data_IF_984220471681
#
_entry.id   IF_984220471681
#
_cell.length_a   1.000
_cell.length_b   1.000
_cell.length_c   1.000
_cell.angle_alpha   90.00
_cell.angle_beta   90.00
_cell.angle_gamma   90.00
#
_symmetry.space_group_name_H-M   'P 1'
#
loop_
_entity.id
_entity.type
_entity.pdbx_description
1 polymer ?
#
# COMPACT_ATOMS: atom_id res chain seq x y z
N UNK A 1 -12.65 6.60 0.58
CA UNK A 1 -12.20 4.91 0.65
C UNK A 1 -11.96 5.00 2.21
N UNK A 2 -12.51 3.73 2.98
CA UNK A 2 -12.11 3.83 4.62
C UNK A 2 -11.24 3.09 4.60
N UNK A 3 -10.52 2.84 5.86
CA UNK A 3 -9.54 2.24 5.93
C UNK A 3 -9.38 0.67 5.73
N UNK A 4 -10.37 0.15 6.17
CA UNK A 4 -10.69 -1.42 5.77
C UNK A 4 -10.61 -1.52 4.43
N UNK A 5 -10.99 -0.74 3.03
CA UNK A 5 -11.27 -0.43 2.37
C UNK A 5 -9.87 -0.19 1.58
N UNK A 6 -8.69 0.39 2.24
CA UNK A 6 -7.74 0.67 2.06
C UNK A 6 -6.63 -0.18 2.28
N UNK A 7 -6.77 -0.93 3.35
CA UNK A 7 -5.66 -2.07 3.67
C UNK A 7 -5.95 -3.41 2.96
N UNK A 8 -6.72 -3.40 2.56
CA UNK A 8 -7.50 -4.56 1.65
C UNK A 8 -6.78 -4.34 0.59
N UNK A 9 -7.10 -3.32 -0.15
CA UNK A 9 -6.75 -2.70 -1.95
C UNK A 9 -5.54 -2.73 -1.84
N UNK A 10 -4.34 -2.29 -0.56
CA UNK A 10 -3.07 -1.82 -0.89
C UNK A 10 -2.23 -3.48 -1.24
N UNK A 11 -3.47 -4.39 0.08
CA UNK A 11 -2.56 -6.00 0.44
C UNK A 11 -2.75 -6.54 -0.79
N UNK A 12 -3.88 -6.42 -1.42
CA UNK A 12 -4.53 -6.93 -2.67
C UNK A 12 -3.24 -6.93 -4.14
N UNK A 13 -2.84 -5.41 -3.92
CA UNK A 13 -2.10 -4.81 -5.06
C UNK A 13 -0.62 -5.36 -4.80
N UNK A 14 -0.22 -5.50 -3.49
CA UNK A 14 1.20 -5.71 -3.03
C UNK A 14 1.66 -7.49 -3.17
N UNK A 15 0.56 -7.99 -3.02
CA UNK A 15 0.72 -9.50 -2.84
C UNK A 15 0.45 -9.81 -5.00
N UNK A 16 -0.11 -9.34 -5.24
CA UNK A 16 0.11 -9.05 -7.07
C UNK A 16 1.38 -9.09 -7.54
N UNK A 17 2.16 -8.19 -6.93
CA UNK A 17 3.67 -7.85 -7.75
C UNK A 17 4.25 -9.47 -7.58
N UNK A 18 3.86 -10.99 -6.07
CA UNK A 18 4.40 -11.93 -6.29
C UNK A 18 3.68 -12.52 -7.54
N UNK A 19 4.26 -13.94 -8.05
CA UNK A 19 3.55 -14.91 -9.10
C UNK A 19 2.74 -16.01 -7.93
N UNK A 20 1.79 -16.17 -8.48
CA UNK A 20 0.80 -16.88 -7.35
C UNK A 20 1.46 -18.10 -6.75
N UNK A 21 2.19 -19.00 -7.00
CA UNK A 21 3.22 -19.62 -6.34
C UNK A 21 3.90 -19.41 -4.78
N UNK A 22 4.29 -17.87 -4.99
CA UNK A 22 4.90 -17.15 -3.86
C UNK A 22 3.79 -16.31 -3.42
N UNK A 23 2.70 -15.97 -3.42
CA UNK A 23 1.98 -15.08 -2.77
C UNK A 23 1.63 -15.65 -1.80
N UNK A 24 1.76 -16.65 -0.87
CA UNK A 24 2.38 -16.93 0.33
C UNK A 24 3.16 -16.42 1.00
N UNK A 25 4.25 -16.59 0.77
CA UNK A 25 5.84 -15.78 0.94
C UNK A 25 5.26 -14.41 1.48
N UNK A 26 4.68 -13.85 0.19
CA UNK A 26 4.25 -12.40 0.00
C UNK A 26 3.54 -12.25 1.64
N UNK A 27 2.54 -12.66 1.68
CA UNK A 27 1.90 -12.80 2.96
C UNK A 27 2.45 -13.26 4.10
N UNK A 28 3.33 -14.01 4.37
CA UNK A 28 4.09 -14.01 5.47
C UNK A 28 4.82 -12.85 5.62
N UNK A 29 5.45 -12.44 5.04
CA UNK A 29 6.62 -10.78 5.15
C UNK A 29 5.31 -9.91 5.43
N UNK A 30 4.38 -9.53 5.08
CA UNK A 30 3.55 -8.78 5.49
C UNK A 30 3.14 -8.81 6.53
N UNK A 31 2.66 -10.12 7.14
CA UNK A 31 2.06 -10.21 8.30
C UNK A 31 3.59 -10.27 9.43
N UNK A 32 4.65 -10.74 8.89
CA UNK A 32 5.60 -10.57 10.27
C UNK A 32 5.71 -8.89 10.35
N UNK A 33 5.97 -8.16 8.98
CA UNK A 33 5.72 -6.81 9.17
C UNK A 33 4.94 -6.17 10.12
N UNK A 34 3.43 -6.82 10.09
CA UNK A 34 2.31 -5.68 10.78
C UNK A 34 2.05 -6.80 12.49
N UNK A 35 2.98 -7.50 12.68
CA UNK A 35 3.39 -8.17 14.23
C UNK A 35 4.23 -7.05 14.67
N UNK A 36 5.07 -6.45 13.80
CA UNK A 36 5.97 -5.58 14.71
C UNK A 36 5.91 -4.32 14.28
N UNK A 37 4.91 -3.96 13.53
CA UNK A 37 4.77 -2.45 13.52
C UNK A 37 2.94 -2.30 12.85
N UNK A 38 2.11 -2.86 13.90
CA UNK A 38 0.86 -2.95 13.21
C UNK A 38 0.07 -2.08 12.49
N UNK A 39 0.51 -0.69 13.37
CA UNK A 39 0.23 0.71 12.17
C UNK A 39 1.10 1.18 11.33
N UNK A 40 1.58 0.46 10.58
CA UNK A 40 2.52 -0.09 9.33
C UNK A 40 1.13 1.20 8.25
N UNK A 41 0.44 0.30 7.93
CA UNK A 41 -0.49 0.51 6.90
C UNK A 41 -1.13 1.62 7.44
N UNK A 42 -2.09 1.85 8.24
CA UNK A 42 -2.48 3.10 8.75
C UNK A 42 -1.70 3.83 8.87
N UNK A 43 -0.37 4.18 8.78
CA UNK A 43 0.37 5.73 8.55
C UNK A 43 0.24 5.38 7.25
N UNK A 44 0.95 5.06 6.30
CA UNK A 44 0.41 4.95 4.69
C UNK A 44 -0.98 5.27 4.59
N UNK A 45 -1.92 5.02 5.35
CA UNK A 45 -3.60 5.77 4.81
C UNK A 45 -3.76 7.02 4.91
N UNK A 46 -3.22 7.47 6.57
CA UNK A 46 -2.52 8.65 6.76
C UNK A 46 -2.03 9.75 5.90
N UNK A 47 -1.10 9.11 5.19
CA UNK A 47 -0.42 10.03 4.23
C UNK A 47 -0.92 10.25 3.05
N UNK A 48 -1.53 9.41 2.48
CA UNK A 48 -2.95 8.75 1.51
C UNK A 48 -3.83 9.70 1.42
N UNK A 49 -4.51 10.23 2.76
CA UNK A 49 -5.57 11.11 3.06
C UNK A 49 -5.05 12.25 3.32
N UNK A 50 -3.99 12.62 4.00
CA UNK A 50 -3.52 13.95 3.67
C UNK A 50 -3.17 14.29 2.52
N UNK A 51 -2.46 13.65 1.32
CA UNK A 51 -2.09 14.12 0.16
C UNK A 51 -3.96 14.07 -0.36
N UNK A 52 -4.75 13.54 -0.40
CA UNK A 52 -6.66 13.65 -0.91
C UNK A 52 -7.25 15.28 -0.26
N UNK A 53 -6.74 15.43 0.58
CA UNK A 53 -7.28 16.56 1.70
C UNK A 53 -6.68 17.80 1.07
N UNK A 54 -6.12 18.15 0.68
CA UNK A 54 -4.46 19.53 0.53
C UNK A 54 -4.48 19.39 -1.27
N UNK A 55 -5.45 19.69 -1.59
CA UNK A 55 -5.13 20.19 -3.74
C UNK A 55 -4.50 21.16 -3.40
N UNK A 56 -4.42 22.32 -2.22
CA UNK A 56 -3.60 23.66 -2.32
C UNK A 56 -2.59 23.25 -2.66
N UNK A 57 -1.75 22.34 -1.93
CA UNK A 57 -0.34 21.26 -2.17
C UNK A 57 0.03 20.78 -3.20
N UNK A 58 -0.92 19.95 -3.80
CA UNK A 58 -0.69 18.41 -4.78
C UNK A 58 -1.91 18.54 -5.92
N UNK A 59 -2.34 19.91 -6.04
CA UNK A 59 -3.55 20.18 -6.92
C UNK A 59 -4.42 19.13 -7.03
N UNK A 60 -5.54 19.72 -7.58
CA UNK A 60 -6.60 18.71 -8.14
C UNK A 60 -6.51 16.90 -8.19
N UNK A 61 -5.49 17.17 -9.12
CA UNK A 61 -5.08 15.21 -9.22
C UNK A 61 -4.91 14.64 -8.00
N UNK A 62 -4.79 15.41 -6.76
CA UNK A 62 -4.85 14.31 -5.57
C UNK A 62 -5.85 13.44 -5.37
N UNK A 63 -7.15 13.92 -5.69
CA UNK A 63 -8.20 13.47 -5.41
C UNK A 63 -7.95 12.12 -6.26
N UNK A 64 -7.37 11.48 -7.21
CA UNK A 64 -6.96 10.39 -7.48
C UNK A 64 -5.99 9.36 -6.78
N UNK A 65 -5.62 9.85 -6.12
CA UNK A 65 -4.88 9.18 -5.29
C UNK A 65 -5.20 7.70 -4.38
N UNK A 66 -6.54 7.27 -4.26
CA UNK A 66 -6.71 6.12 -4.48
C UNK A 66 -7.29 5.07 -5.00
N UNK A 67 -7.00 5.78 -6.56
CA UNK A 67 -7.06 4.73 -7.50
C UNK A 67 -5.74 3.89 -7.57
N UNK A 68 -6.07 2.79 -8.02
CA UNK A 68 -4.88 1.52 -8.02
C UNK A 68 -3.49 2.07 -8.58
N UNK A 69 -3.51 2.91 -9.77
CA UNK A 69 -2.51 3.78 -10.46
C UNK A 69 -1.56 3.94 -9.13
N UNK A 70 -2.12 5.22 -8.19
CA UNK A 70 -1.07 5.44 -7.31
C UNK A 70 -1.01 4.66 -5.96
N UNK A 71 -2.03 3.92 -5.52
CA UNK A 71 -1.94 2.87 -4.02
C UNK A 71 -0.61 2.05 -4.94
N UNK A 72 -0.53 1.23 -6.20
CA UNK A 72 0.99 0.94 -6.73
C UNK A 72 2.08 1.81 -6.74
N UNK A 73 1.72 2.64 -7.03
CA UNK A 73 2.88 3.98 -6.89
C UNK A 73 3.82 4.32 -5.52
N UNK A 74 3.02 4.23 -4.90
CA UNK A 74 3.10 4.77 -3.32
C UNK A 74 3.23 3.88 -2.26
N UNK A 75 2.04 3.55 -1.53
CA UNK A 75 2.22 2.55 -0.63
C UNK A 75 2.41 1.39 -0.95
N UNK A 76 2.20 0.08 -1.98
CA UNK A 76 2.76 -0.95 -2.67
C UNK A 76 4.08 -0.77 -2.65
N UNK A 77 4.31 0.28 -3.58
CA UNK A 77 5.91 0.21 -3.46
C UNK A 77 7.05 0.52 -2.55
N UNK A 78 6.32 1.13 -1.53
CA UNK A 78 6.98 0.99 -0.14
C UNK A 78 6.83 -0.03 0.05
N UNK A 79 5.76 -0.86 0.60
CA UNK A 79 6.11 -2.63 1.11
C UNK A 79 6.69 -3.20 -0.09
N UNK A 80 6.91 -3.35 -1.45
CA UNK A 80 7.52 -3.38 -2.05
C UNK A 80 9.23 -3.51 -1.79
N UNK A 81 10.03 -2.47 -1.44
CA UNK A 81 10.99 -2.28 -1.11
C UNK A 81 11.67 -2.12 0.58
N UNK A 82 10.07 -2.36 1.62
CA UNK A 82 10.70 -3.01 2.25
C UNK A 82 11.10 -4.55 2.57
N UNK A 83 10.10 -5.14 1.87
CA UNK A 83 9.69 -6.60 1.90
C UNK A 83 9.89 -7.52 0.79
N UNK A 84 10.27 -6.81 -0.20
CA UNK A 84 11.12 -7.38 -1.79
C UNK A 84 9.63 -8.14 -2.22
N UNK A 85 9.30 -7.07 -3.47
CA UNK A 85 8.19 -8.10 -4.06
C UNK A 85 8.19 -8.39 -5.56
N UNK A 86 10.30 -7.70 -5.52
CA UNK A 86 10.59 -8.31 -7.00
C UNK A 86 11.37 -9.37 -6.60
N UNK A 87 10.88 -10.20 -7.67
CA UNK A 87 11.49 -11.98 -7.93
C UNK A 87 13.08 -11.66 -8.42
N UNK A 88 14.38 -12.35 -8.36
CA UNK A 88 15.22 -12.87 -9.09
C UNK A 88 14.75 -14.09 -9.48
#
# INVERSE_FOLDING_TARGET
MTYEEYEKRVTELFLKLYPKDKQEVGKERLNNLLNAEPEFIESLYGDTCFCYDHPELYSETCKKVFEDYHLNSTPVNTLNMLLGGKID
#
